data_IF_675818063140
#
_entry.id   IF_675818063140
#
_cell.length_a   1.000
_cell.length_b   1.000
_cell.length_c   1.000
_cell.angle_alpha   90.00
_cell.angle_beta   90.00
_cell.angle_gamma   90.00
#
_symmetry.space_group_name_H-M   'P 1'
#
loop_
_entity.id
_entity.type
_entity.pdbx_description
1 polymer ?
#
# COMPACT_ATOMS: atom_id res chain seq x y z
N UNK A 1 21.02 14.98 23.80
CA UNK A 1 19.85 14.80 22.82
C UNK A 1 20.50 14.90 21.51
N UNK A 2 20.76 13.72 20.42
CA UNK A 2 21.35 14.20 19.09
C UNK A 2 20.33 14.79 18.44
N UNK A 3 20.60 15.98 18.18
CA UNK A 3 19.51 17.25 17.31
C UNK A 3 20.70 16.35 15.59
N UNK A 4 19.94 15.73 14.98
CA UNK A 4 20.14 15.70 13.48
C UNK A 4 19.96 17.12 12.62
N UNK A 5 20.49 17.50 12.02
CA UNK A 5 20.57 18.99 10.90
C UNK A 5 19.43 18.19 9.50
N UNK A 6 19.47 17.29 9.50
CA UNK A 6 19.24 17.12 7.95
C UNK A 6 18.38 15.45 8.43
N UNK A 7 17.06 15.35 7.68
CA UNK A 7 16.00 14.32 7.70
C UNK A 7 15.17 13.94 6.36
N UNK A 8 15.74 12.52 6.17
CA UNK A 8 14.94 12.08 4.81
C UNK A 8 13.11 11.33 5.01
N UNK A 9 12.98 11.32 4.25
CA UNK A 9 11.88 10.16 4.81
C UNK A 9 11.43 9.19 3.06
N UNK A 10 11.68 8.06 3.75
CA UNK A 10 11.42 6.64 2.59
C UNK A 10 9.73 6.36 2.64
N UNK A 11 9.33 6.84 1.12
CA UNK A 11 7.52 6.22 1.61
C UNK A 11 7.81 4.48 0.95
N UNK A 12 6.97 4.24 1.64
CA UNK A 12 7.37 2.67 1.28
C UNK A 12 5.94 2.44 0.69
N UNK A 13 4.62 2.76 0.93
CA UNK A 13 3.54 2.59 0.24
C UNK A 13 3.47 1.89 -0.91
N UNK A 14 4.00 2.06 -2.41
CA UNK A 14 3.72 1.08 -3.55
C UNK A 14 4.43 -0.11 -3.14
N UNK A 15 5.36 -0.61 -1.79
CA UNK A 15 5.75 -1.45 -1.56
C UNK A 15 4.86 -2.41 -1.74
N UNK A 16 3.03 -2.18 -1.06
CA UNK A 16 2.45 -3.07 -0.76
C UNK A 16 1.59 -3.82 -1.80
N UNK A 17 1.94 -3.13 -3.11
CA UNK A 17 1.80 -3.76 -4.40
C UNK A 17 2.85 -5.35 -4.73
N UNK A 18 3.78 -4.88 -4.17
CA UNK A 18 5.06 -6.05 -4.39
C UNK A 18 4.45 -7.37 -3.60
N UNK A 19 4.15 -7.15 -2.17
CA UNK A 19 3.92 -8.31 -1.57
C UNK A 19 2.76 -9.10 -2.48
N UNK A 20 2.39 -10.42 -2.22
CA UNK A 20 1.71 -11.31 -3.01
C UNK A 20 0.49 -11.23 -1.86
N UNK A 21 -0.68 -11.14 -2.33
CA UNK A 21 -1.66 -11.09 -1.46
C UNK A 21 -2.14 -12.64 -1.64
N UNK A 22 -2.93 -13.65 -0.75
CA UNK A 22 -3.39 -14.75 -0.69
C UNK A 22 -4.56 -14.83 -1.47
N UNK A 23 -4.97 -16.21 -2.15
CA UNK A 23 -6.14 -15.83 -3.20
C UNK A 23 -7.50 -15.55 -2.61
N UNK A 24 -7.42 -16.24 -1.28
CA UNK A 24 -8.77 -16.19 -0.40
C UNK A 24 -9.05 -15.07 -0.11
N UNK A 25 -8.28 -14.30 -0.24
CA UNK A 25 -8.42 -12.65 0.44
C UNK A 25 -8.45 -11.51 -0.80
N UNK A 26 -8.66 -12.02 -1.86
CA UNK A 26 -8.43 -11.02 -2.93
C UNK A 26 -9.82 -10.70 -3.18
N UNK A 27 -10.70 -11.61 -3.10
CA UNK A 27 -12.57 -10.99 -3.14
C UNK A 27 -12.48 -9.85 -1.97
N UNK A 28 -11.98 -10.33 -0.80
CA UNK A 28 -12.41 -9.51 0.07
C UNK A 28 -12.18 -7.85 -0.18
N UNK A 29 -11.10 -7.55 -0.82
CA UNK A 29 -10.55 -6.02 -0.96
C UNK A 29 -11.03 -5.83 -2.96
N UNK A 30 -11.92 -5.76 -3.32
CA UNK A 30 -12.70 -6.40 -4.25
C UNK A 30 -13.23 -4.80 -4.29
N UNK A 31 -13.07 -3.84 -4.95
CA UNK A 31 -13.33 -2.18 -5.45
C UNK A 31 -14.81 -2.32 -5.98
N UNK A 32 -15.79 -1.47 -5.73
CA UNK A 32 -16.71 -0.92 -6.65
C UNK A 32 -16.11 0.20 -7.18
N UNK A 33 -16.09 0.46 -8.61
CA UNK A 33 -16.65 1.81 -9.25
C UNK A 33 -17.54 1.85 -9.98
N UNK A 34 -18.34 3.48 -9.98
CA UNK A 34 -19.72 4.05 -10.16
C UNK A 34 -19.67 2.89 -11.77
N UNK A 35 -18.50 3.01 -12.43
CA UNK A 35 -18.84 1.88 -13.48
C UNK A 35 -18.66 0.53 -13.90
N UNK A 36 -18.58 0.18 -12.59
CA UNK A 36 -18.33 -1.23 -12.37
C UNK A 36 -17.18 -1.62 -11.31
N UNK A 37 -17.15 -3.49 -10.80
CA UNK A 37 -16.55 -3.91 -10.10
C UNK A 37 -14.80 -3.95 -10.95
N UNK A 38 -13.85 -3.62 -10.12
CA UNK A 38 -12.28 -3.65 -10.51
C UNK A 38 -11.72 -5.29 -10.09
#
# INVERSE_FOLDING_TARGET
MAKSTIYSALDLRDGFYQILMRESDIALTAMSTPSGLL
#
